data_IF_695795975673
#
_entry.id   IF_695795975673
#
_cell.length_a   1.000
_cell.length_b   1.000
_cell.length_c   1.000
_cell.angle_alpha   90.00
_cell.angle_beta   90.00
_cell.angle_gamma   90.00
#
_symmetry.space_group_name_H-M   'P 1'
#
loop_
_entity.id
_entity.type
_entity.pdbx_description
1 polymer ?
#
# COMPACT_ATOMS: atom_id res chain seq x y z
N UNK A 1 4.00 15.18 6.81
CA UNK A 1 3.12 16.04 8.33
C UNK A 1 2.40 17.07 7.74
N UNK A 2 2.27 17.32 6.53
CA UNK A 2 1.97 18.64 5.56
C UNK A 2 1.00 18.23 4.64
N UNK A 3 0.54 16.71 4.25
CA UNK A 3 -0.20 15.95 3.77
C UNK A 3 0.57 16.48 2.16
N UNK A 4 1.31 16.33 1.56
CA UNK A 4 1.77 16.36 0.33
C UNK A 4 2.61 15.06 -0.01
N UNK A 5 1.25 14.26 -0.65
CA UNK A 5 1.41 13.20 -1.05
C UNK A 5 2.33 13.48 -2.66
N UNK A 6 3.16 13.18 -3.32
CA UNK A 6 4.10 13.07 -4.42
C UNK A 6 3.27 11.75 -5.05
N UNK A 7 2.32 11.62 -5.42
CA UNK A 7 2.26 10.41 -6.40
C UNK A 7 2.27 11.09 -7.95
N UNK A 8 3.27 10.47 -8.74
CA UNK A 8 3.61 10.89 -10.15
C UNK A 8 4.83 10.02 -10.59
N UNK A 9 4.37 10.13 -11.89
CA UNK A 9 5.87 9.48 -12.74
C UNK A 9 6.65 10.79 -12.96
N UNK A 10 8.10 10.09 -12.83
CA UNK A 10 9.24 10.99 -12.91
C UNK A 10 9.88 10.58 -13.72
N UNK A 11 9.68 10.56 -15.25
CA UNK A 11 10.87 10.43 -15.94
C UNK A 11 11.98 10.88 -16.29
N UNK A 12 13.23 11.16 -14.89
CA UNK A 12 14.38 11.71 -14.79
C UNK A 12 15.36 11.35 -16.06
N UNK A 13 15.37 12.13 -16.88
CA UNK A 13 16.06 12.74 -18.26
C UNK A 13 17.55 12.68 -18.02
N UNK A 14 18.58 12.34 -17.63
CA UNK A 14 19.85 13.02 -17.67
C UNK A 14 20.05 14.05 -18.65
N UNK A 15 20.52 15.17 -19.48
CA UNK A 15 20.79 15.54 -20.39
C UNK A 15 22.04 15.26 -21.07
N UNK A 16 22.19 14.71 -21.97
CA UNK A 16 23.54 14.70 -22.86
C UNK A 16 23.85 15.38 -23.26
N UNK A 17 25.19 15.55 -22.46
CA UNK A 17 25.97 17.23 -22.66
C UNK A 17 26.39 17.50 -23.97
N UNK A 18 25.35 18.63 -24.47
CA UNK A 18 25.58 18.61 -25.93
C UNK A 18 27.08 19.71 -26.28
N UNK A 19 28.27 19.24 -26.39
CA UNK A 19 29.69 19.53 -26.85
C UNK A 19 29.21 20.34 -28.45
N UNK A 20 28.93 21.98 -28.33
CA UNK A 20 29.17 22.14 -29.58
C UNK A 20 30.69 22.49 -30.02
N UNK A 21 30.58 21.78 -31.09
CA UNK A 21 32.19 21.99 -32.00
C UNK A 21 32.07 22.89 -32.81
N UNK A 22 33.52 24.22 -32.10
CA UNK A 22 33.66 24.78 -33.22
C UNK A 22 34.55 24.69 -34.13
N UNK A 23 34.54 24.70 -35.16
CA UNK A 23 34.71 24.12 -36.92
C UNK A 23 36.20 25.07 -36.46
N UNK A 24 37.94 24.28 -36.51
CA UNK A 24 38.81 24.70 -37.57
C UNK A 24 39.55 24.13 -36.69
N UNK A 25 40.42 23.18 -37.82
CA UNK A 25 41.78 22.35 -38.12
C UNK A 25 41.86 20.58 -37.86
N UNK A 26 41.82 20.36 -38.52
CA UNK A 26 42.36 18.55 -38.70
C UNK A 26 42.01 17.39 -37.99
N UNK A 27 42.25 16.16 -38.70
CA UNK A 27 41.10 15.24 -38.70
C UNK A 27 42.18 14.73 -37.90
N UNK A 28 42.26 14.46 -36.35
CA UNK A 28 42.87 14.31 -34.78
C UNK A 28 42.25 12.87 -35.21
N UNK A 29 42.53 12.09 -34.81
CA UNK A 29 41.65 10.46 -34.89
C UNK A 29 40.98 10.61 -33.18
N UNK A 30 39.70 11.04 -32.98
CA UNK A 30 39.26 11.28 -32.05
C UNK A 30 38.64 9.88 -30.70
N UNK A 31 39.74 9.86 -30.06
CA UNK A 31 39.31 9.14 -29.10
C UNK A 31 38.45 8.45 -29.03
N UNK A 32 38.33 7.34 -29.42
CA UNK A 32 36.36 6.57 -29.56
C UNK A 32 35.65 7.01 -28.22
N UNK A 33 34.71 7.86 -28.89
CA UNK A 33 34.10 8.50 -27.93
C UNK A 33 32.80 7.97 -28.09
N UNK A 34 32.56 6.43 -27.49
CA UNK A 34 31.93 5.29 -26.92
C UNK A 34 30.79 6.35 -26.34
N UNK A 35 29.65 6.97 -27.33
CA UNK A 35 28.67 7.83 -26.96
C UNK A 35 27.88 6.91 -25.92
N UNK A 36 28.28 7.29 -24.33
CA UNK A 36 27.37 6.65 -23.78
C UNK A 36 26.12 6.45 -23.69
N UNK A 37 25.50 4.91 -23.58
CA UNK A 37 24.06 4.92 -24.29
C UNK A 37 23.34 5.53 -23.16
N UNK A 38 22.19 6.04 -23.50
CA UNK A 38 21.51 6.88 -22.28
C UNK A 38 20.86 6.05 -21.16
N UNK A 39 21.63 5.93 -20.27
CA UNK A 39 20.76 5.56 -18.92
C UNK A 39 19.68 5.90 -18.83
N UNK A 40 18.80 4.74 -18.28
CA UNK A 40 17.19 4.87 -18.08
C UNK A 40 16.84 4.97 -16.40
N UNK A 41 16.15 5.92 -16.01
CA UNK A 41 15.92 5.81 -14.47
C UNK A 41 14.43 5.83 -13.88
N UNK A 42 13.48 5.11 -13.22
CA UNK A 42 12.50 4.91 -12.64
C UNK A 42 12.25 4.94 -11.34
N UNK A 43 11.39 5.77 -10.62
CA UNK A 43 11.12 5.75 -9.10
C UNK A 43 9.77 5.22 -9.03
N UNK A 44 9.64 3.79 -8.29
CA UNK A 44 8.63 3.49 -8.34
C UNK A 44 7.70 3.66 -6.90
N UNK A 45 8.48 4.20 -5.67
CA UNK A 45 7.57 4.03 -4.68
C UNK A 45 8.83 4.91 -4.30
N UNK A 46 8.45 5.36 -2.79
CA UNK A 46 8.95 6.94 -2.09
C UNK A 46 9.05 6.58 -0.80
N UNK A 47 9.57 6.77 0.94
CA UNK A 47 9.45 6.75 2.01
C UNK A 47 8.50 7.77 2.39
N UNK A 48 7.81 8.19 3.30
CA UNK A 48 6.96 9.00 4.09
C UNK A 48 7.63 10.23 4.13
N UNK A 49 8.84 10.25 4.65
CA UNK A 49 9.60 11.62 4.61
C UNK A 49 10.37 11.97 3.54
N UNK A 50 9.91 11.39 2.25
CA UNK A 50 10.64 11.48 1.05
C UNK A 50 12.13 11.49 0.57
N UNK A 51 12.41 10.87 1.21
CA UNK A 51 14.14 10.65 1.77
C UNK A 51 14.71 9.65 1.37
N UNK A 52 13.78 8.39 0.69
CA UNK A 52 13.93 7.36 0.36
C UNK A 52 13.49 6.92 -0.94
N UNK A 53 13.74 7.08 -2.46
CA UNK A 53 13.02 6.94 -3.21
C UNK A 53 13.50 5.26 -3.61
N UNK A 54 12.90 4.07 -4.19
CA UNK A 54 12.87 2.98 -5.06
C UNK A 54 12.59 2.64 -6.21
N UNK A 55 13.50 2.12 -6.92
CA UNK A 55 12.81 1.96 -8.49
C UNK A 55 13.78 1.21 -9.24
N UNK A 56 14.45 1.83 -10.20
CA UNK A 56 15.29 1.02 -11.00
C UNK A 56 16.05 1.73 -11.99
N UNK A 57 17.44 1.39 -12.37
CA UNK A 57 18.10 2.17 -13.65
C UNK A 57 18.06 0.99 -14.44
N UNK A 58 18.81 1.26 -15.79
CA UNK A 58 19.16 0.86 -16.73
C UNK A 58 20.13 0.89 -17.23
N UNK A 59 21.09 0.09 -17.53
CA UNK A 59 22.81 0.53 -18.22
C UNK A 59 22.81 -0.65 -19.46
N UNK A 60 23.47 -0.06 -20.36
CA UNK A 60 23.65 -1.10 -21.74
C UNK A 60 24.62 -1.89 -21.38
N UNK A 61 25.34 -3.30 -21.13
CA UNK A 61 26.43 -3.81 -20.72
C UNK A 61 26.59 -4.78 -22.13
N UNK A 62 28.01 -4.73 -22.60
CA UNK A 62 27.73 -5.60 -23.75
C UNK A 62 26.98 -5.83 -24.54
N UNK A 63 26.47 -5.06 -24.59
CA UNK A 63 25.22 -5.40 -25.66
C UNK A 63 23.87 -5.63 -25.13
N UNK A 64 23.43 -6.11 -23.76
CA UNK A 64 22.22 -6.59 -23.24
C UNK A 64 22.01 -5.20 -22.25
N UNK A 65 20.43 -5.01 -21.88
CA UNK A 65 19.65 -4.03 -21.04
C UNK A 65 20.09 -4.23 -19.79
N UNK A 66 20.89 -4.19 -19.21
CA UNK A 66 20.61 -4.35 -17.36
C UNK A 66 19.70 -3.35 -16.47
N UNK A 67 18.76 -4.29 -15.70
CA UNK A 67 18.27 -3.44 -15.06
C UNK A 67 18.55 -3.75 -13.66
N UNK A 68 18.78 -2.90 -13.13
CA UNK A 68 19.24 -2.97 -11.99
C UNK A 68 18.50 -2.19 -10.83
N UNK A 69 18.10 -3.19 -9.59
CA UNK A 69 17.34 -2.21 -8.50
C UNK A 69 18.20 -0.99 -7.67
N UNK A 70 17.81 -0.11 -7.71
CA UNK A 70 17.62 1.29 -7.18
C UNK A 70 17.30 1.94 -5.73
N UNK A 71 17.89 2.47 -5.37
CA UNK A 71 17.40 3.26 -4.31
C UNK A 71 17.90 4.99 -4.01
N UNK A 72 17.62 5.64 -3.99
CA UNK A 72 17.64 7.18 -3.82
C UNK A 72 17.55 7.83 -2.37
N UNK A 73 19.07 7.78 -2.16
CA UNK A 73 19.05 7.70 -0.13
C UNK A 73 19.10 9.50 -0.22
N UNK A 74 18.50 10.72 0.20
CA UNK A 74 19.06 12.13 -0.17
C UNK A 74 19.10 12.39 -1.39
N UNK A 75 18.94 12.08 -2.52
CA UNK A 75 18.86 12.41 -3.62
C UNK A 75 20.35 11.48 -4.57
N UNK A 76 21.05 10.91 -3.47
CA UNK A 76 22.22 9.90 -3.66
C UNK A 76 21.83 8.64 -4.27
N UNK A 77 22.35 8.15 -5.55
CA UNK A 77 22.09 6.51 -6.07
C UNK A 77 22.57 5.31 -5.52
N UNK A 78 22.37 4.50 -5.01
CA UNK A 78 22.83 3.30 -4.43
C UNK A 78 22.26 2.46 -5.52
N UNK A 79 22.77 1.23 -5.92
CA UNK A 79 22.55 -0.05 -6.66
C UNK A 79 22.33 -1.04 -5.50
N UNK A 80 21.30 -1.77 -5.43
CA UNK A 80 20.67 -2.40 -3.92
C UNK A 80 21.49 -3.71 -4.44
N UNK A 81 22.02 -4.34 -3.35
CA UNK A 81 22.67 -5.94 -3.63
C UNK A 81 21.63 -6.68 -3.91
N UNK A 82 22.96 -7.49 -4.31
CA UNK A 82 21.84 -8.86 -5.15
C UNK A 82 22.20 -10.25 -4.12
N UNK A 83 21.52 -10.82 -3.47
CA UNK A 83 21.34 -12.15 -3.03
C UNK A 83 22.74 -13.02 -3.47
N UNK A 84 23.91 -12.91 -3.58
CA UNK A 84 24.78 -14.19 -4.01
C UNK A 84 25.39 -14.13 -5.37
N UNK A 85 26.29 -14.63 -5.88
CA UNK A 85 26.73 -14.31 -7.39
C UNK A 85 26.26 -15.00 -8.53
N UNK A 86 24.88 -15.96 -8.23
CA UNK A 86 24.33 -16.77 -9.09
C UNK A 86 23.09 -16.31 -10.21
N UNK A 87 23.24 -14.40 -9.50
CA UNK A 87 21.79 -14.02 -10.26
C UNK A 87 22.09 -13.13 -11.10
N UNK A 88 20.64 -13.10 -12.46
CA UNK A 88 21.00 -12.03 -13.53
C UNK A 88 20.76 -11.25 -13.38
N UNK A 89 20.80 -10.58 -14.68
CA UNK A 89 20.55 -8.98 -14.86
C UNK A 89 19.36 -7.98 -14.98
N UNK A 90 18.31 -8.06 -14.30
CA UNK A 90 17.25 -7.48 -14.09
C UNK A 90 15.80 -7.71 -12.62
N UNK A 91 16.49 -6.73 -12.09
CA UNK A 91 15.72 -6.70 -10.79
C UNK A 91 15.06 -4.98 -10.73
N UNK A 92 13.57 -4.95 -9.94
CA UNK A 92 12.94 -3.66 -9.72
C UNK A 92 12.77 -4.01 -8.37
N UNK A 93 13.40 -2.37 -7.66
CA UNK A 93 12.52 -2.34 -6.60
C UNK A 93 11.05 -1.30 -6.82
N UNK A 94 10.17 -1.50 -5.57
CA UNK A 94 9.30 -1.72 -6.47
C UNK A 94 8.05 -1.05 -5.07
N UNK A 95 8.50 -1.26 -3.57
CA UNK A 95 7.96 -0.56 -2.12
C UNK A 95 8.79 -0.44 -1.55
N UNK A 96 9.15 0.74 -0.78
CA UNK A 96 9.68 1.25 0.63
C UNK A 96 9.36 1.43 1.60
N UNK A 97 9.47 0.85 2.81
CA UNK A 97 8.86 0.97 3.75
C UNK A 97 8.43 2.99 4.46
N UNK A 98 7.58 3.23 5.15
CA UNK A 98 7.36 4.76 5.26
C UNK A 98 8.59 4.96 6.06
N UNK A 99 9.49 3.92 7.32
CA UNK A 99 10.55 4.52 7.67
C UNK A 99 11.45 4.54 6.89
N UNK A 100 11.43 4.16 5.31
CA UNK A 100 12.95 3.65 4.72
C UNK A 100 13.57 2.92 4.80
N UNK A 101 13.70 2.02 6.17
CA UNK A 101 14.31 0.97 6.35
C UNK A 101 14.63 -0.12 5.59
N UNK A 102 13.36 -0.61 4.93
CA UNK A 102 12.67 -1.50 3.78
C UNK A 102 12.64 -0.87 2.50
N UNK A 103 13.12 -2.17 1.74
CA UNK A 103 12.38 -1.87 0.03
C UNK A 103 12.14 -3.55 -0.20
N UNK A 104 11.03 -3.23 -1.39
CA UNK A 104 10.69 -4.51 -1.17
C UNK A 104 10.92 -4.69 -3.33
N UNK A 105 10.93 -6.00 -3.82
CA UNK A 105 10.56 -5.76 -4.77
C UNK A 105 10.90 -7.34 -5.58
N UNK A 106 11.48 -7.35 -7.01
CA UNK A 106 11.14 -8.52 -7.77
C UNK A 106 12.59 -8.17 -8.29
N UNK A 107 13.15 -10.02 -8.52
CA UNK A 107 14.65 -10.18 -8.43
C UNK A 107 14.51 -11.27 -9.95
N UNK A 108 15.71 -11.12 -11.09
CA UNK A 108 15.11 -12.53 -12.03
C UNK A 108 16.39 -13.44 -11.56
N UNK A 109 15.76 -15.05 -11.38
CA UNK A 109 16.68 -16.26 -11.52
C UNK A 109 17.72 -16.42 -13.08
N UNK A 110 18.68 -16.83 -13.42
CA UNK A 110 19.28 -17.46 -14.55
C UNK A 110 18.29 -17.77 -15.56
N UNK A 111 17.37 -18.57 -14.73
CA UNK A 111 16.27 -19.17 -15.73
C UNK A 111 15.36 -17.88 -16.25
N UNK A 112 15.30 -16.80 -15.76
CA UNK A 112 14.27 -15.66 -15.89
C UNK A 112 13.42 -15.96 -14.66
N UNK A 113 13.15 -16.85 -14.22
CA UNK A 113 11.55 -16.98 -13.09
C UNK A 113 12.00 -15.72 -12.05
N UNK A 114 11.08 -14.65 -12.49
CA UNK A 114 10.78 -13.92 -11.10
C UNK A 114 10.77 -14.48 -9.94
N UNK A 115 11.72 -13.78 -8.92
CA UNK A 115 11.11 -14.10 -7.25
C UNK A 115 11.66 -12.58 -6.48
N UNK A 116 10.66 -12.45 -5.47
CA UNK A 116 10.38 -11.33 -4.38
C UNK A 116 11.97 -11.80 -3.37
N UNK A 117 12.34 -10.32 -3.41
CA UNK A 117 13.41 -9.75 -2.09
C UNK A 117 13.30 -8.80 -1.42
N UNK A 118 13.57 -8.62 -0.26
CA UNK A 118 13.66 -7.46 0.03
C UNK A 118 14.58 -7.21 1.05
N UNK A 119 14.92 -5.79 0.79
CA UNK A 119 16.21 -5.15 1.21
C UNK A 119 16.09 -4.37 2.10
N UNK A 120 16.80 -4.35 3.29
CA UNK A 120 16.96 -3.94 4.71
C UNK A 120 18.45 -3.23 4.72
N UNK A 121 18.13 -1.75 4.90
CA UNK A 121 19.20 -0.92 5.56
C UNK A 121 19.99 -1.28 6.96
N UNK A 122 20.97 -1.38 7.08
CA UNK A 122 21.73 -1.66 8.37
C UNK A 122 21.75 -0.92 9.24
N UNK A 123 21.09 -1.11 10.86
CA UNK A 123 21.25 0.12 11.39
C UNK A 123 22.92 0.95 11.41
N UNK A 124 24.05 0.23 11.82
CA UNK A 124 25.12 0.38 12.19
C UNK A 124 25.87 1.06 10.94
N UNK A 125 26.07 0.49 10.12
CA UNK A 125 26.92 0.91 8.57
C UNK A 125 26.25 1.63 7.62
N UNK A 126 24.38 1.81 7.37
CA UNK A 126 24.07 2.07 6.07
C UNK A 126 23.90 1.42 5.20
N UNK A 127 24.48 0.35 5.11
CA UNK A 127 24.61 -0.72 3.86
C UNK A 127 23.32 -2.04 4.00
N UNK A 128 23.07 -1.80 2.51
CA UNK A 128 21.76 -2.74 2.52
C UNK A 128 22.37 -4.19 3.00
N UNK A 129 21.21 -5.06 3.25
CA UNK A 129 21.48 -6.74 2.81
C UNK A 129 19.58 -7.24 2.22
N UNK A 130 20.20 -8.17 1.70
CA UNK A 130 18.91 -8.28 0.93
C UNK A 130 18.77 -10.01 1.47
N UNK A 131 17.13 -9.99 1.39
CA UNK A 131 16.51 -11.72 1.93
C UNK A 131 15.76 -12.04 0.61
N UNK A 132 15.71 -13.27 0.36
CA UNK A 132 14.61 -13.71 -0.75
C UNK A 132 13.89 -13.88 0.01
N UNK A 133 12.04 -13.92 -0.43
CA UNK A 133 11.21 -14.49 0.45
C UNK A 133 10.59 -15.47 -0.34
N UNK A 134 10.44 -16.59 0.10
CA UNK A 134 10.29 -17.92 -0.40
C UNK A 134 9.44 -18.53 1.11
N UNK A 135 8.39 -19.55 0.49
CA UNK A 135 7.28 -20.06 1.56
C UNK A 135 8.16 -21.81 0.93
N UNK A 136 8.40 -22.84 2.03
CA UNK A 136 8.45 -23.38 1.83
C UNK A 136 9.83 -23.98 0.02
N UNK A 137 10.70 -23.39 0.33
CA UNK A 137 11.86 -23.51 -0.99
C UNK A 137 11.21 -22.85 -2.08
N UNK A 138 9.97 -22.44 -2.50
CA UNK A 138 9.32 -21.61 -3.49
C UNK A 138 9.43 -20.25 -3.12
N UNK A 139 10.00 -19.44 -3.99
CA UNK A 139 10.09 -18.41 -4.60
C UNK A 139 8.40 -17.84 -5.27
N UNK A 140 7.84 -16.62 -4.58
CA UNK A 140 7.11 -15.75 -4.98
C UNK A 140 6.84 -14.66 -5.75
N UNK A 141 6.44 -14.55 -7.25
CA UNK A 141 6.55 -12.91 -7.44
C UNK A 141 6.23 -11.99 -7.19
N UNK A 142 6.46 -10.59 -7.21
CA UNK A 142 5.98 -9.87 -7.31
C UNK A 142 5.55 -8.75 -5.79
N UNK A 143 6.56 -9.00 -5.22
CA UNK A 143 6.89 -8.21 -3.87
C UNK A 143 6.64 -6.57 -3.99
N UNK A 144 5.46 -6.02 -3.85
CA UNK A 144 5.23 -4.58 -4.17
C UNK A 144 5.31 -3.84 -2.70
N UNK A 145 5.68 -4.34 -1.50
CA UNK A 145 4.85 -3.63 -0.41
C UNK A 145 5.20 -3.88 0.67
N UNK A 146 5.85 -3.20 1.97
CA UNK A 146 6.75 -3.62 3.12
C UNK A 146 6.32 -2.70 4.47
N UNK A 147 5.82 -2.92 5.49
CA UNK A 147 5.73 -2.71 6.83
C UNK A 147 6.65 -1.64 7.58
N UNK A 148 6.42 -0.65 7.80
CA UNK A 148 7.66 0.06 8.70
C UNK A 148 8.82 -0.81 9.56
N UNK A 149 8.56 -1.76 9.70
CA UNK A 149 9.54 -2.90 10.36
C UNK A 149 10.43 -3.81 9.74
N UNK A 150 9.94 -4.13 8.82
CA UNK A 150 10.37 -4.67 7.77
C UNK A 150 9.66 -6.38 8.04
N UNK A 151 8.39 -6.96 8.92
CA UNK A 151 7.85 -7.96 9.22
C UNK A 151 7.33 -8.53 8.37
N UNK A 152 6.66 -7.47 7.83
CA UNK A 152 4.93 -8.19 7.12
C UNK A 152 5.70 -7.21 5.49
N UNK A 153 5.05 -8.01 4.85
CA UNK A 153 5.54 -8.13 3.11
C UNK A 153 4.04 -8.39 2.08
N UNK A 154 3.56 -7.20 1.52
CA UNK A 154 2.62 -7.97 0.66
C UNK A 154 3.32 -8.23 -0.94
N UNK A 155 3.02 -9.05 -1.67
CA UNK A 155 2.91 -9.14 -2.80
C UNK A 155 1.49 -9.73 -3.59
N UNK A 156 1.94 -9.95 -4.88
CA UNK A 156 0.85 -10.49 -5.85
C UNK A 156 1.32 -11.79 -6.69
N UNK A 157 0.84 -12.23 -6.98
CA UNK A 157 0.87 -13.51 -8.51
C UNK A 157 -0.36 -12.71 -9.22
N UNK A 158 -0.02 -13.22 -10.20
CA UNK A 158 -1.30 -12.81 -11.60
C UNK A 158 -2.95 -13.32 -10.77
N UNK A 159 -3.37 -13.92 -9.93
CA UNK A 159 -4.66 -13.76 -9.64
C UNK A 159 -5.03 -14.13 -7.94
N UNK A 160 -3.30 -13.74 -7.42
CA UNK A 160 -3.62 -13.96 -5.82
C UNK A 160 -2.92 -12.75 -5.08
N UNK A 161 -2.98 -12.18 -4.15
CA UNK A 161 -2.92 -11.78 -2.84
C UNK A 161 -1.91 -12.39 -1.94
N UNK A 162 -0.56 -12.02 -1.36
CA UNK A 162 -0.12 -12.71 -0.55
C UNK A 162 0.32 -12.08 0.49
N UNK A 163 0.80 -12.71 1.60
CA UNK A 163 1.25 -12.11 2.48
C UNK A 163 2.44 -12.86 3.19
N UNK A 164 3.77 -12.08 2.86
CA UNK A 164 4.92 -12.59 3.66
C UNK A 164 4.98 -12.50 5.10
N UNK A 165 5.15 -12.62 6.16
CA UNK A 165 5.34 -12.96 7.69
C UNK A 165 7.27 -13.03 7.70
N UNK A 166 7.78 -12.61 8.81
CA UNK A 166 9.06 -13.38 9.81
C UNK A 166 8.77 -14.61 9.87
N UNK A 167 7.35 -14.65 10.68
CA UNK A 167 7.09 -16.04 11.57
C UNK A 167 6.41 -17.34 10.76
N UNK A 168 5.12 -16.82 9.98
CA UNK A 168 4.90 -17.88 9.38
C UNK A 168 5.40 -18.17 7.67
N UNK A 169 6.12 -17.05 7.19
CA UNK A 169 6.80 -16.98 5.75
C UNK A 169 5.43 -16.53 4.96
N UNK A 170 5.07 -17.42 3.73
CA UNK A 170 3.86 -16.53 2.85
C UNK A 170 2.38 -17.70 2.95
N UNK A 171 1.47 -16.89 3.23
CA UNK A 171 0.21 -16.92 3.49
C UNK A 171 -0.44 -15.99 2.16
N UNK A 172 -1.62 -17.14 1.46
CA UNK A 172 -2.12 -16.51 0.54
C UNK A 172 -3.42 -15.81 1.20
N UNK A 173 -3.62 -14.74 1.01
CA UNK A 173 -4.67 -13.81 1.58
C UNK A 173 -6.27 -13.84 1.11
N UNK A 174 -6.02 -14.13 -0.48
CA UNK A 174 -7.24 -13.88 -1.19
C UNK A 174 -6.97 -14.62 -2.69
N UNK A 175 -7.60 -14.94 -3.34
CA UNK A 175 -7.80 -15.30 -4.95
C UNK A 175 -8.80 -14.90 -5.29
N UNK A 176 -8.73 -13.94 -6.78
CA UNK A 176 -9.73 -13.41 -7.31
C UNK A 176 -10.79 -14.33 -7.51
N UNK A 177 -12.46 -13.68 -7.85
CA UNK A 177 -13.08 -14.72 -8.02
C UNK A 177 -13.11 -14.89 -9.54
N UNK A 178 -13.73 -16.28 -9.68
CA UNK A 178 -13.50 -16.21 -11.34
C UNK A 178 -14.20 -15.56 -12.44
N UNK A 179 -13.40 -15.17 -13.15
CA UNK A 179 -13.38 -13.96 -14.09
C UNK A 179 -12.10 -13.01 -14.55
N UNK A 180 -11.30 -12.80 -12.98
CA UNK A 180 -10.64 -11.55 -13.21
C UNK A 180 -9.39 -12.51 -13.29
N UNK A 181 -8.41 -12.08 -14.00
CA UNK A 181 -7.42 -13.02 -14.30
C UNK A 181 -5.87 -11.55 -13.91
N UNK A 182 -6.38 -10.84 -13.18
CA UNK A 182 -5.23 -9.90 -12.56
C UNK A 182 -6.14 -9.13 -11.32
N UNK A 183 -4.99 -9.65 -10.19
CA UNK A 183 -5.18 -8.57 -9.05
C UNK A 183 -4.24 -7.04 -8.65
N UNK A 184 -4.68 -6.18 -9.06
CA UNK A 184 -3.69 -4.90 -8.75
C UNK A 184 -3.71 -4.37 -7.51
N UNK A 185 -2.65 -3.78 -6.56
CA UNK A 185 -2.40 -3.26 -5.47
C UNK A 185 -2.10 -1.85 -5.74
N UNK A 186 -2.91 -0.97 -5.44
CA UNK A 186 -2.72 0.43 -5.20
C UNK A 186 -2.43 1.17 -4.16
N UNK A 187 -2.53 0.85 -3.43
CA UNK A 187 -2.40 1.07 -1.74
C UNK A 187 -2.24 0.49 -0.49
N UNK A 188 -1.92 0.62 0.74
CA UNK A 188 -1.99 -0.07 2.11
C UNK A 188 -1.40 0.69 2.93
N UNK A 189 -2.32 0.41 4.15
CA UNK A 189 -2.03 1.31 5.65
C UNK A 189 -0.51 0.34 6.03
N UNK A 190 -0.84 0.99 7.21
CA UNK A 190 0.86 0.05 8.22
C UNK A 190 0.86 -1.08 8.86
N UNK A 191 1.31 -2.05 8.96
CA UNK A 191 0.93 -3.66 9.38
C UNK A 191 0.48 -3.88 8.29
N UNK A 192 -0.04 -3.56 6.90
CA UNK A 192 -0.89 -4.37 5.79
C UNK A 192 -2.00 -4.69 6.39
N UNK A 193 -3.07 -4.28 7.18
CA UNK A 193 -4.37 -4.28 7.26
C UNK A 193 -5.26 -3.89 6.83
N UNK A 194 -5.14 -2.70 6.04
CA UNK A 194 -5.94 -2.45 4.63
C UNK A 194 -5.10 -2.56 3.38
N UNK A 195 -5.83 -3.67 2.48
CA UNK A 195 -5.03 -3.04 1.26
C UNK A 195 -6.13 -2.43 0.05
N UNK A 196 -6.01 -1.61 -0.51
CA UNK A 196 -7.22 -1.25 -1.86
C UNK A 196 -6.47 -1.06 -3.01
N UNK A 197 -7.39 -1.78 -4.28
CA UNK A 197 -7.00 -1.92 -5.40
C UNK A 197 -8.01 -2.69 -6.76
N UNK A 198 -7.33 -2.84 -7.53
CA UNK A 198 -8.59 -3.20 -8.73
C UNK A 198 -8.51 -4.30 -9.23
N UNK A 199 -9.26 -5.16 -9.40
CA UNK A 199 -9.76 -6.69 -10.04
C UNK A 199 -9.72 -6.54 -11.84
N UNK A 200 -8.89 -7.04 -12.60
CA UNK A 200 -9.51 -7.05 -13.64
C UNK A 200 -9.48 -8.18 -14.37
N UNK A 201 -10.71 -8.33 -15.23
CA UNK A 201 -10.89 -9.35 -16.37
C UNK A 201 -12.86 -9.64 -15.80
N UNK A 202 -12.95 -10.66 -16.33
CA UNK A 202 -14.39 -11.23 -16.56
C UNK A 202 -15.14 -10.66 -17.48
N UNK A 203 -16.48 -11.17 -17.96
CA UNK A 203 -17.37 -10.27 -18.52
C UNK A 203 -17.81 -8.59 -18.42
N UNK A 204 -16.87 -8.03 -17.31
CA UNK A 204 -16.73 -6.37 -17.54
C UNK A 204 -15.45 -6.28 -17.96
N UNK A 205 -15.38 -5.55 -19.11
CA UNK A 205 -14.47 -4.31 -19.45
C UNK A 205 -13.98 -3.13 -18.62
N UNK A 206 -14.81 -2.71 -17.52
CA UNK A 206 -14.16 -2.25 -16.19
C UNK A 206 -13.65 -2.72 -15.34
N UNK A 207 -12.58 -2.17 -14.55
CA UNK A 207 -11.82 -2.64 -13.24
C UNK A 207 -12.79 -2.63 -12.53
N UNK A 208 -13.29 -3.55 -11.48
CA UNK A 208 -13.55 -3.17 -10.17
C UNK A 208 -13.05 -3.03 -9.23
N UNK A 209 -12.84 -2.50 -8.23
CA UNK A 209 -12.52 -1.39 -7.12
C UNK A 209 -12.70 -2.82 -6.26
N UNK A 210 -11.30 -3.04 -5.30
CA UNK A 210 -11.98 -4.14 -3.53
C UNK A 210 -10.85 -3.03 -2.73
N UNK A 211 -11.52 -3.49 -1.76
CA UNK A 211 -10.90 -3.18 -0.79
C UNK A 211 -10.69 -4.78 -0.02
N UNK A 212 -9.57 -5.09 0.93
CA UNK A 212 -9.10 -6.32 1.81
C UNK A 212 -8.74 -5.98 3.12
N UNK A 213 -9.52 -5.95 3.86
CA UNK A 213 -8.66 -6.43 5.79
C UNK A 213 -8.86 -7.36 6.28
N UNK A 214 -8.18 -7.74 7.35
CA UNK A 214 -7.67 -8.75 7.63
C UNK A 214 -8.67 -9.49 8.22
N UNK A 215 -9.69 -8.34 8.94
CA UNK A 215 -10.75 -9.08 9.21
C UNK A 215 -12.68 -9.79 8.48
N UNK A 216 -12.66 -8.67 7.31
CA UNK A 216 -13.26 -9.00 6.72
C UNK A 216 -13.48 -9.71 4.93
N UNK A 217 -11.84 -9.73 4.87
CA UNK A 217 -11.27 -10.15 3.65
C UNK A 217 -11.50 -9.53 2.54
N UNK A 218 -11.33 -9.81 1.51
CA UNK A 218 -11.83 -9.33 0.08
C UNK A 218 -13.42 -8.62 -0.14
N UNK A 219 -13.54 -7.80 0.10
CA UNK A 219 -14.65 -7.05 -0.70
C UNK A 219 -15.03 -6.31 -1.84
N UNK A 220 -16.01 -6.14 -2.44
CA UNK A 220 -16.46 -5.35 -3.44
C UNK A 220 -15.90 -3.90 -2.75
N UNK A 221 -15.45 -2.76 -3.54
CA UNK A 221 -15.27 -1.44 -2.90
C UNK A 221 -16.43 -0.78 -3.12
N UNK A 222 -17.62 -0.68 -4.37
CA UNK A 222 -18.43 0.27 -4.46
C UNK A 222 -19.33 -0.34 -2.96
N UNK A 223 -19.41 -1.68 -3.01
CA UNK A 223 -20.57 -2.33 -1.72
C UNK A 223 -20.08 -1.85 -0.54
N UNK A 224 -18.63 -2.11 -0.10
CA UNK A 224 -17.91 -1.25 1.09
C UNK A 224 -18.43 -0.39 1.44
N UNK A 225 -18.40 1.28 0.27
CA UNK A 225 -18.41 2.22 0.55
C UNK A 225 -20.11 2.48 1.24
N UNK A 226 -21.34 1.55 0.32
CA UNK A 226 -22.43 1.79 0.53
C UNK A 226 -23.05 1.57 2.06
N UNK A 227 -22.09 0.24 2.50
CA UNK A 227 -22.11 -1.04 3.63
C UNK A 227 -22.04 0.17 4.87
N UNK A 228 -21.25 1.33 4.10
CA UNK A 228 -20.89 2.73 5.28
C UNK A 228 -22.40 3.92 5.13
N UNK A 229 -22.93 3.41 4.68
CA UNK A 229 -24.41 4.32 4.41
C UNK A 229 -23.92 5.83 3.23
N UNK A 230 -22.85 5.61 2.61
CA UNK A 230 -22.07 6.36 1.74
C UNK A 230 -22.29 6.16 0.39
N UNK A 231 -22.26 7.49 -0.52
CA UNK A 231 -22.85 6.96 -2.15
C UNK A 231 -21.74 7.66 -2.48
N UNK A 232 -20.81 7.67 -3.48
CA UNK A 232 -19.83 8.24 -4.18
C UNK A 232 -20.37 8.77 -5.29
N UNK A 233 -20.57 9.25 -5.82
CA UNK A 233 -20.80 10.22 -6.84
C UNK A 233 -19.95 9.64 -8.33
N UNK A 234 -20.28 8.68 -8.17
CA UNK A 234 -19.38 8.10 -9.67
C UNK A 234 -19.65 6.96 -9.81
N UNK A 235 -20.02 6.23 -10.73
CA UNK A 235 -20.40 4.68 -10.73
C UNK A 235 -18.30 4.25 -10.98
N UNK A 236 -18.34 2.90 -10.70
CA UNK A 236 -17.27 2.06 -10.65
C UNK A 236 -16.02 2.70 -9.95
N UNK A 237 -15.93 2.90 -8.04
CA UNK A 237 -15.07 3.38 -8.01
C UNK A 237 -13.78 2.05 -7.67
N UNK A 238 -12.77 3.37 -8.48
CA UNK A 238 -11.36 2.25 -8.22
C UNK A 238 -10.14 2.94 -7.14
N UNK A 239 -10.02 2.71 -6.19
CA UNK A 239 -9.18 3.18 -5.23
C UNK A 239 -8.02 3.12 -5.44
N UNK A 240 -7.22 4.25 -5.51
CA UNK A 240 -5.81 4.38 -5.56
C UNK A 240 -4.41 4.30 -4.90
N UNK A 241 -5.55 4.66 -3.63
CA UNK A 241 -4.22 4.66 -2.88
C UNK A 241 -4.93 5.36 -1.38
N UNK A 242 -4.67 4.40 -0.35
CA UNK A 242 -4.73 4.27 1.53
C UNK A 242 -3.58 4.78 1.92
N UNK A 243 -4.44 5.83 3.34
CA UNK A 243 -3.46 6.40 4.45
C UNK A 243 -2.50 5.33 5.26
N UNK A 244 -1.77 5.52 5.94
CA UNK A 244 -0.42 4.94 7.02
C UNK A 244 -1.54 4.36 7.72
N UNK A 245 -2.37 5.07 8.19
CA UNK A 245 -3.30 4.35 9.40
C UNK A 245 -4.82 4.17 8.83
N UNK A 246 -5.16 3.96 7.32
CA UNK A 246 -6.22 3.27 6.75
C UNK A 246 -7.36 4.31 6.70
N UNK A 247 -7.28 5.84 7.52
CA UNK A 247 -8.53 6.55 7.75
C UNK A 247 -8.78 7.77 6.70
N UNK A 248 -7.54 7.50 5.55
CA UNK A 248 -7.85 8.36 3.98
C UNK A 248 -7.93 7.00 2.72
N UNK A 249 -8.58 7.49 1.92
CA UNK A 249 -8.62 6.69 0.53
C UNK A 249 -8.95 7.38 -0.37
N UNK A 250 -8.11 7.78 -1.62
CA UNK A 250 -8.57 8.17 -2.13
C UNK A 250 -8.72 7.34 -3.92
N UNK A 251 -9.46 8.06 -4.61
CA UNK A 251 -9.28 7.10 -6.15
C UNK A 251 -10.15 8.02 -7.03
N UNK A 252 -10.70 6.98 -8.14
CA UNK A 252 -11.10 7.41 -9.14
C UNK A 252 -12.21 6.52 -9.45
N UNK A 253 -13.28 7.41 -10.69
CA UNK A 253 -14.53 6.93 -10.77
C UNK A 253 -15.44 7.40 -11.68
N UNK A 254 -16.00 6.57 -12.67
CA UNK A 254 -16.64 7.42 -13.71
C UNK A 254 -18.24 8.20 -13.79
N UNK A 255 -18.12 9.55 -13.31
CA UNK A 255 -18.92 10.64 -13.33
C UNK A 255 -20.64 10.48 -13.97
N UNK A 256 -21.43 11.17 -13.94
CA UNK A 256 -22.87 10.78 -14.16
C UNK A 256 -22.63 11.23 -16.20
N UNK A 257 -21.97 12.21 -16.37
CA UNK A 257 -21.17 12.34 -17.65
C UNK A 257 -20.30 11.01 -18.75
N UNK A 258 -19.68 10.27 -18.01
CA UNK A 258 -18.80 9.34 -18.71
C UNK A 258 -17.57 9.63 -18.36
N UNK A 259 -17.25 10.85 -17.67
CA UNK A 259 -15.90 11.40 -17.17
C UNK A 259 -15.21 10.47 -16.15
N UNK A 260 -14.18 10.54 -16.43
CA UNK A 260 -13.57 10.44 -14.95
C UNK A 260 -13.23 11.33 -13.98
N UNK A 261 -13.52 11.35 -12.43
CA UNK A 261 -13.48 12.03 -11.29
C UNK A 261 -12.65 11.22 -10.45
N UNK A 262 -11.99 12.46 -9.50
CA UNK A 262 -11.49 12.33 -8.49
C UNK A 262 -11.64 12.04 -7.31
N UNK A 263 -12.02 10.83 -6.34
CA UNK A 263 -12.55 11.02 -5.14
C UNK A 263 -11.47 11.07 -3.63
N UNK A 264 -12.33 11.52 -2.65
CA UNK A 264 -11.49 11.49 -1.55
C UNK A 264 -12.98 10.62 -0.15
N UNK A 265 -12.05 9.63 0.48
CA UNK A 265 -12.83 8.93 1.11
C UNK A 265 -11.87 8.70 2.46
N UNK A 266 -12.94 9.70 3.44
CA UNK A 266 -12.48 9.34 4.99
C UNK A 266 -13.44 8.71 6.29
N UNK A 267 -12.24 7.68 6.71
CA UNK A 267 -13.62 6.82 7.31
C UNK A 267 -12.68 7.02 8.70
N UNK A 268 -13.51 6.60 9.83
CA UNK A 268 -13.21 6.76 11.12
C UNK A 268 -12.02 5.65 11.23
N UNK A 269 -10.67 5.55 11.89
CA UNK A 269 -10.05 4.01 12.04
C UNK A 269 -10.87 3.33 12.87
N UNK A 270 -11.95 3.98 14.10
CA UNK A 270 -12.65 2.80 14.54
C UNK A 270 -14.17 2.26 13.69
N UNK A 271 -14.17 2.78 12.41
CA UNK A 271 -15.30 1.93 11.96
C UNK A 271 -14.33 1.11 10.73
N UNK A 272 -13.31 1.52 10.53
CA UNK A 272 -12.82 0.23 9.83
C UNK A 272 -12.75 -1.41 10.61
N UNK A 273 -12.89 -0.36 12.30
CA UNK A 273 -12.24 -1.57 13.18
C UNK A 273 -13.83 -1.91 13.70
N UNK A 274 -14.99 -1.47 13.27
CA UNK A 274 -16.18 -1.68 13.35
C UNK A 274 -17.21 -2.20 12.78
N UNK A 275 -16.72 -2.65 11.50
CA UNK A 275 -16.99 -3.62 10.71
C UNK A 275 -16.68 -4.70 10.55
N UNK A 276 -15.87 -4.50 11.92
CA UNK A 276 -15.17 -6.46 12.14
C UNK A 276 -16.25 -6.44 13.21
N UNK A 277 -17.09 -5.87 13.36
CA UNK A 277 -17.78 -6.33 14.97
C UNK A 277 -19.98 -6.82 14.48
N UNK A 278 -19.80 -6.03 13.72
CA UNK A 278 -21.34 -5.83 13.18
C UNK A 278 -21.95 -7.68 12.65
N UNK A 279 -21.06 -8.51 12.13
CA UNK A 279 -21.61 -9.69 11.73
C UNK A 279 -21.03 -10.40 12.79
N UNK A 280 -20.38 -10.54 13.98
CA UNK A 280 -20.50 -11.39 15.20
C UNK A 280 -20.32 -10.72 16.14
N UNK A 281 -21.01 -9.73 16.98
CA UNK A 281 -21.02 -9.17 18.17
C UNK A 281 -20.97 -10.36 19.83
N UNK A 282 -19.78 -10.79 19.46
CA UNK A 282 -19.02 -11.87 20.27
C UNK A 282 -19.38 -11.49 21.85
N UNK A 283 -19.41 -12.16 22.94
CA UNK A 283 -18.88 -12.42 24.42
C UNK A 283 -18.07 -11.55 24.29
N UNK A 284 -16.55 -11.51 23.47
CA UNK A 284 -15.26 -10.98 24.29
C UNK A 284 -15.83 -9.22 23.72
N UNK A 285 -16.23 -8.60 22.96
CA UNK A 285 -16.75 -7.34 22.59
C UNK A 285 -17.19 -6.47 24.14
N UNK A 286 -18.49 -7.79 23.77
CA UNK A 286 -19.24 -6.95 25.22
C UNK A 286 -17.85 -6.94 26.75
N UNK A 287 -17.04 -8.05 26.71
CA UNK A 287 -16.19 -7.74 27.72
C UNK A 287 -15.29 -6.93 27.53
N UNK A 288 -14.69 -6.41 26.43
CA UNK A 288 -14.00 -5.16 26.24
C UNK A 288 -14.52 -3.70 26.33
N UNK A 289 -16.12 -4.23 25.85
CA UNK A 289 -16.59 -2.72 26.15
C UNK A 289 -16.95 -2.59 27.52
N UNK A 290 -17.24 -3.48 28.47
CA UNK A 290 -17.29 -3.62 29.95
C UNK A 290 -16.01 -3.11 30.85
N UNK A 291 -14.70 -3.64 30.27
CA UNK A 291 -13.74 -2.96 30.50
C UNK A 291 -13.35 -1.94 30.43
N UNK A 292 -13.87 -1.16 29.16
CA UNK A 292 -13.82 0.27 29.14
C UNK A 292 -14.47 1.10 30.07
N UNK A 293 -15.94 0.85 30.34
CA UNK A 293 -17.01 0.85 30.95
C UNK A 293 -16.05 1.02 33.19
N UNK A 294 -15.81 0.05 32.95
CA UNK A 294 -15.66 0.08 34.26
C UNK A 294 -13.82 0.74 34.62
N UNK A 295 -13.16 0.93 33.32
CA UNK A 295 -11.96 1.93 33.69
C UNK A 295 -12.33 3.29 33.72
N UNK A 296 -13.90 3.33 33.34
CA UNK A 296 -14.07 5.30 33.06
C UNK A 296 -13.97 6.27 32.45
N UNK A 297 -13.34 5.30 30.79
CA UNK A 297 -13.04 6.13 30.01
C UNK A 297 -14.17 7.26 29.65
N UNK A 298 -14.01 8.39 29.42
CA UNK A 298 -14.66 9.48 29.25
C UNK A 298 -15.52 9.54 28.08
N UNK A 299 -15.09 8.64 26.90
CA UNK A 299 -15.65 8.37 25.73
C UNK A 299 -16.23 7.44 26.11
N UNK A 300 -17.20 6.85 27.14
CA UNK A 300 -17.94 6.45 27.22
C UNK A 300 -19.14 7.09 28.31
N UNK A 301 -19.64 7.97 27.41
CA UNK A 301 -20.48 8.68 28.74
C UNK A 301 -22.11 7.78 28.66
N UNK A 302 -22.27 7.18 29.83
CA UNK A 302 -23.27 6.08 30.05
C UNK A 302 -23.71 6.53 31.14
N UNK A 303 -24.22 8.40 31.36
CA UNK A 303 -24.50 8.73 33.02
C UNK A 303 -26.36 8.95 32.84
N UNK A 304 -26.46 8.24 31.22
CA UNK A 304 -28.32 8.56 30.91
C UNK A 304 -28.81 10.03 30.76
N UNK A 305 -28.77 10.50 30.43
CA UNK A 305 -30.03 11.63 30.05
C UNK A 305 -29.83 11.89 28.45
N UNK A 306 -30.95 11.50 27.96
CA UNK A 306 -31.24 12.32 26.27
C UNK A 306 -33.09 12.38 26.63
N UNK A 307 -33.66 13.39 27.16
CA UNK A 307 -35.23 13.30 26.99
C UNK A 307 -34.81 14.85 26.80
N UNK A 308 -34.97 15.64 25.07
CA UNK A 308 -35.17 16.52 25.03
C UNK A 308 -36.22 17.47 24.80
N UNK A 309 -37.21 17.46 26.04
CA UNK A 309 -38.17 18.07 26.40
C UNK A 309 -38.48 18.68 27.61
N UNK A 310 -37.75 18.17 28.65
CA UNK A 310 -37.40 19.22 30.14
C UNK A 310 -36.28 19.42 30.91
N UNK A 311 -36.23 20.53 31.32
CA UNK A 311 -34.75 21.04 31.67
C UNK A 311 -34.72 20.34 33.01
N UNK A 312 -35.34 19.44 33.94
CA UNK A 312 -34.96 18.89 35.37
C UNK A 312 -34.28 17.65 35.19
N UNK A 313 -33.10 17.89 36.15
CA UNK A 313 -32.18 16.66 36.41
C UNK A 313 -32.44 16.15 37.37
N UNK A 314 -32.68 15.28 37.84
CA UNK A 314 -32.77 14.17 39.00
C UNK A 314 -33.62 12.84 38.42
N UNK A 315 -32.70 11.72 38.07
CA UNK A 315 -32.96 10.20 38.87
C UNK A 315 -31.94 9.90 39.04
N UNK A 316 -32.20 9.39 40.29
CA UNK A 316 -31.00 8.43 41.34
C UNK A 316 -30.61 7.00 41.44
N UNK A 317 -30.94 6.39 40.33
CA UNK A 317 -30.68 4.60 40.42
C UNK A 317 -29.75 3.71 40.11
N UNK A 318 -29.01 4.57 38.95
CA UNK A 318 -27.65 3.93 38.93
C UNK A 318 -27.57 2.43 38.39
N UNK A 319 -28.77 2.21 37.57
CA UNK A 319 -28.55 1.24 36.89
C UNK A 319 -28.60 1.41 35.23
N UNK A 320 -27.41 1.15 35.04
CA UNK A 320 -27.30 0.80 33.36
C UNK A 320 -28.34 0.05 32.57
N UNK A 321 -28.81 0.46 31.96
CA UNK A 321 -30.31 -0.24 31.04
C UNK A 321 -29.45 -1.20 29.72
N UNK A 322 -29.83 -1.72 29.69
CA UNK A 322 -29.53 -2.55 28.36
C UNK A 322 -29.75 -1.45 26.89
N UNK A 323 -30.68 -0.77 27.15
CA UNK A 323 -30.65 -0.05 25.91
C UNK A 323 -30.25 0.94 25.49
N UNK A 324 -29.63 1.48 26.94
CA UNK A 324 -28.01 2.35 26.44
C UNK A 324 -27.05 1.91 25.94
N UNK A 325 -26.87 0.62 26.14
CA UNK A 325 -26.46 0.01 25.62
C UNK A 325 -26.03 -0.27 23.67
N UNK A 326 -27.48 -1.14 23.98
CA UNK A 326 -27.83 -1.22 22.37
C UNK A 326 -27.50 0.25 21.64
N UNK A 327 -28.39 1.86 22.24
CA UNK A 327 -27.93 2.90 21.83
C UNK A 327 -26.56 2.95 21.23
N UNK A 328 -25.72 2.76 22.36
CA UNK A 328 -24.17 3.26 21.98
C UNK A 328 -23.46 2.17 20.43
N UNK A 329 -24.04 0.98 20.82
CA UNK A 329 -23.99 -0.08 19.65
C UNK A 329 -24.49 0.74 18.24
N UNK A 330 -25.62 0.96 18.21
CA UNK A 330 -26.49 1.68 17.06
C UNK A 330 -25.66 3.01 16.94
N UNK A 331 -25.00 3.79 17.88
CA UNK A 331 -24.77 5.39 17.48
C UNK A 331 -22.81 4.99 17.00
N UNK A 332 -22.02 3.83 17.29
CA UNK A 332 -21.09 3.55 16.90
C UNK A 332 -21.28 3.40 15.35
N UNK A 333 -22.22 2.63 14.83
CA UNK A 333 -22.55 2.02 13.54
C UNK A 333 -22.45 3.63 12.69
N UNK A 334 -23.39 4.40 13.36
CA UNK A 334 -23.71 5.74 12.70
C UNK A 334 -23.22 7.00 12.92
N UNK A 335 -22.20 7.06 13.70
CA UNK A 335 -20.72 8.13 14.26
C UNK A 335 -19.90 7.28 13.11
N UNK A 336 -19.87 6.92 11.91
CA UNK A 336 -18.46 6.40 11.22
C UNK A 336 -18.46 7.55 10.05
N UNK A 337 -18.65 8.36 9.72
CA UNK A 337 -18.40 9.16 8.80
C UNK A 337 -18.47 10.78 9.38
#
# INVERSE_FOLDING_TARGET
>A
RDGTVAAGRIDAFTPAATLRSSRSASPVALPDTAEREPERSRVDAISADGRVMAGWTSRVVRRDWRIVPTAWIDGERHELPRPGHIFTTAGWAQGVSPSGEHIVGVMRSPQRAPFSVMWSKSPDDETWSVRVLQRAGQTLPGAFAVSSDGRTTLGRSTNALWRWTNAGGVEKLFEAPSGFWRVDVHGQCDGLRVVVGQLRGGDLETPTGYIWTESTGLRNFDQFVRDLGLDLLCSHPVPRWVSGDGSLIVGEGQGEDGRIIGWMLRIDPLCLQATMLASNLGGGDFFEMLSLIAAGDPRLDISGSIDPTDGSWAVPDGRTDIADLMLLMEWRTQGCI
#
